data_IF_486390251515
#
_entry.id   IF_486390251515
#
_cell.length_a   1.000
_cell.length_b   1.000
_cell.length_c   1.000
_cell.angle_alpha   90.00
_cell.angle_beta   90.00
_cell.angle_gamma   90.00
#
_symmetry.space_group_name_H-M   'P 1'
#
loop_
_entity.id
_entity.type
_entity.pdbx_description
1 polymer ?
#
# COMPACT_ATOMS: atom_id res chain seq x y z
N UNK A 1 -9.59 -26.54 1.07
CA UNK A 1 -9.65 -24.74 1.71
C UNK A 1 -8.49 -24.70 2.67
N UNK A 2 -7.32 -23.93 1.87
CA UNK A 2 -5.93 -23.73 2.33
C UNK A 2 -5.50 -22.27 1.67
N UNK A 3 -6.34 -21.42 1.23
CA UNK A 3 -5.44 -20.18 0.47
C UNK A 3 -5.78 -18.86 1.04
N UNK A 4 -6.07 -18.90 2.36
CA UNK A 4 -6.90 -17.87 2.61
C UNK A 4 -5.66 -17.27 3.68
N UNK A 5 -5.21 -15.72 4.08
CA UNK A 5 -4.36 -15.32 5.02
C UNK A 5 -3.79 -15.99 5.95
N UNK A 6 -4.68 -16.99 7.20
CA UNK A 6 -4.27 -17.56 7.69
C UNK A 6 -3.47 -19.10 8.27
N UNK A 7 -3.06 -19.07 6.83
CA UNK A 7 -2.23 -20.27 6.43
C UNK A 7 -1.25 -19.51 5.73
N UNK A 8 -0.99 -18.92 4.90
CA UNK A 8 0.11 -18.26 3.98
C UNK A 8 1.70 -18.63 4.71
N UNK A 9 1.80 -18.55 6.14
CA UNK A 9 2.83 -18.75 6.98
C UNK A 9 3.41 -20.42 6.38
N UNK A 10 2.46 -21.20 6.88
CA UNK A 10 2.65 -22.53 6.74
C UNK A 10 2.49 -23.24 5.46
N UNK A 11 2.18 -22.31 4.28
CA UNK A 11 1.81 -22.89 2.66
C UNK A 11 3.35 -22.79 1.88
N UNK A 12 3.89 -21.53 2.14
CA UNK A 12 5.18 -21.01 1.91
C UNK A 12 6.74 -20.60 2.91
N UNK A 13 7.16 -21.61 2.61
CA UNK A 13 8.74 -21.64 3.62
C UNK A 13 8.95 -19.73 3.69
N UNK A 14 8.87 -19.37 2.71
CA UNK A 14 9.68 -17.30 2.22
C UNK A 14 8.25 -16.86 3.49
N UNK A 15 7.31 -17.40 3.34
CA UNK A 15 6.42 -16.60 3.93
C UNK A 15 5.97 -16.78 5.31
N UNK A 16 7.16 -17.50 6.34
CA UNK A 16 6.87 -17.50 7.66
C UNK A 16 6.99 -16.47 8.75
N UNK A 17 7.15 -15.56 7.78
CA UNK A 17 6.89 -14.24 8.90
C UNK A 17 5.58 -13.96 8.86
N UNK A 18 4.83 -14.45 8.52
CA UNK A 18 3.08 -14.41 8.06
C UNK A 18 2.45 -15.07 9.30
N UNK A 19 3.15 -16.29 10.02
CA UNK A 19 2.58 -17.15 10.39
C UNK A 19 3.68 -16.16 12.68
N UNK A 20 4.54 -15.52 12.57
CA UNK A 20 5.34 -15.09 13.15
C UNK A 20 4.80 -13.71 13.80
N UNK A 21 4.00 -12.99 12.63
CA UNK A 21 3.13 -11.96 13.35
C UNK A 21 3.44 -10.61 13.45
N UNK A 22 4.90 -10.61 13.41
CA UNK A 22 5.27 -9.29 13.66
C UNK A 22 5.66 -8.29 12.72
N UNK A 23 5.39 -7.21 12.80
CA UNK A 23 5.31 -5.98 11.96
C UNK A 23 4.40 -6.59 10.24
N UNK A 24 3.58 -7.03 10.64
CA UNK A 24 2.32 -7.53 9.82
C UNK A 24 1.32 -6.37 9.51
N UNK A 25 1.14 -6.23 8.10
CA UNK A 25 -0.23 -5.23 7.69
C UNK A 25 -0.89 -6.17 7.26
N UNK A 26 -2.43 -5.79 7.20
CA UNK A 26 -2.91 -4.65 7.78
C UNK A 26 -2.93 -4.44 9.83
N UNK A 27 -3.34 -3.28 10.14
CA UNK A 27 -3.85 -3.28 11.37
C UNK A 27 -4.78 -1.91 11.39
N UNK A 28 -5.46 -2.12 12.69
CA UNK A 28 -6.58 -1.48 12.68
C UNK A 28 -5.53 0.07 13.83
N UNK A 29 -6.75 1.41 13.05
CA UNK A 29 -5.87 2.17 13.81
C UNK A 29 -6.53 3.15 14.85
N UNK A 30 -6.00 3.06 15.98
CA UNK A 30 -7.00 3.66 16.81
C UNK A 30 -6.12 4.70 17.23
N UNK A 31 -7.15 6.15 16.90
CA UNK A 31 -6.89 7.71 17.44
C UNK A 31 -6.29 7.85 19.10
N UNK A 32 -6.64 7.28 19.47
CA UNK A 32 -6.60 7.55 21.00
C UNK A 32 -5.37 6.99 21.29
N UNK A 33 -4.45 6.54 20.69
CA UNK A 33 -3.40 5.70 20.67
C UNK A 33 -2.14 6.50 19.54
N UNK A 34 -2.52 7.61 19.12
CA UNK A 34 -1.71 8.22 17.53
C UNK A 34 -0.90 8.72 18.79
N UNK A 35 0.43 9.54 18.51
CA UNK A 35 0.98 10.45 19.15
C UNK A 35 1.20 11.94 17.89
N UNK A 36 1.30 12.72 18.07
CA UNK A 36 1.23 13.77 17.33
C UNK A 36 2.92 13.90 17.20
N UNK A 37 3.77 14.13 15.99
CA UNK A 37 5.26 14.50 15.77
C UNK A 37 5.01 15.80 15.28
N UNK A 38 5.52 16.57 15.80
CA UNK A 38 5.91 17.59 15.32
C UNK A 38 6.86 18.19 14.42
N UNK A 39 7.93 17.42 14.42
CA UNK A 39 9.23 16.93 13.55
C UNK A 39 8.76 16.56 11.94
N UNK A 40 7.39 15.99 11.74
CA UNK A 40 6.52 14.83 10.90
C UNK A 40 6.30 16.36 9.64
N UNK A 41 7.18 16.22 8.37
CA UNK A 41 6.88 17.48 7.73
C UNK A 41 5.40 16.45 6.85
N UNK A 42 5.17 18.06 5.92
CA UNK A 42 4.42 17.53 5.05
C UNK A 42 4.86 16.61 3.96
N UNK A 43 4.33 15.55 3.73
CA UNK A 43 4.39 14.78 2.41
C UNK A 43 4.29 16.10 1.24
N UNK A 44 5.61 15.06 0.23
CA UNK A 44 5.11 15.88 -1.56
C UNK A 44 5.10 15.08 -2.49
N UNK A 45 3.94 15.89 -3.16
CA UNK A 45 3.63 14.34 -5.00
C UNK A 45 3.68 14.92 -5.59
N UNK A 46 4.39 15.06 -7.05
CA UNK A 46 4.79 15.38 -7.88
C UNK A 46 3.21 15.50 -8.72
N UNK A 47 3.35 16.58 -9.05
CA UNK A 47 1.76 16.70 -9.61
C UNK A 47 1.66 16.15 -11.42
N UNK A 48 2.52 15.78 -11.73
CA UNK A 48 2.78 15.01 -13.28
C UNK A 48 1.64 14.10 -12.79
N UNK A 49 1.28 13.93 -14.67
CA UNK A 49 0.11 12.77 -14.76
C UNK A 49 1.34 11.91 -15.62
N UNK A 50 0.61 10.79 -15.39
CA UNK A 50 1.36 9.46 -15.65
C UNK A 50 -0.18 8.53 -16.56
N UNK A 51 0.74 7.70 -17.37
CA UNK A 51 -0.20 6.98 -17.96
C UNK A 51 0.31 5.19 -17.77
N UNK A 52 -0.66 4.62 -17.78
CA UNK A 52 -0.71 2.76 -17.32
C UNK A 52 -1.54 1.96 -18.16
N UNK A 53 -1.58 0.69 -17.58
CA UNK A 53 -1.95 0.17 -18.28
C UNK A 53 -2.44 -0.71 -16.45
N UNK A 54 -4.29 -0.88 -16.80
CA UNK A 54 -5.06 -1.51 -15.33
C UNK A 54 -4.76 -3.21 -15.96
N UNK A 55 -4.47 -3.90 -15.08
CA UNK A 55 -4.45 -5.26 -15.25
C UNK A 55 -4.75 -5.72 -14.10
N UNK A 56 -5.79 -7.29 -13.99
CA UNK A 56 -6.80 -8.01 -13.61
C UNK A 56 -5.57 -9.40 -13.14
N UNK A 57 -4.91 -9.24 -12.19
CA UNK A 57 -4.33 -10.85 -11.89
C UNK A 57 -4.92 -11.90 -11.52
N UNK A 58 -6.39 -11.76 -11.33
CA UNK A 58 -6.81 -12.79 -10.67
C UNK A 58 -7.45 -12.76 -8.85
N UNK A 59 -6.33 -11.84 -8.74
CA UNK A 59 -6.12 -11.27 -7.28
C UNK A 59 -6.53 -9.74 -6.82
N UNK A 60 -6.06 -8.89 -7.51
CA UNK A 60 -6.66 -7.73 -7.37
C UNK A 60 -6.30 -6.88 -9.25
N UNK A 61 -7.14 -5.84 -8.84
CA UNK A 61 -7.09 -4.79 -9.76
C UNK A 61 -5.66 -4.42 -9.68
N UNK A 62 -4.51 -4.38 -10.50
CA UNK A 62 -3.28 -3.78 -10.48
C UNK A 62 -3.03 -2.53 -11.58
N UNK A 63 -3.28 -1.25 -11.48
CA UNK A 63 -2.46 -0.19 -12.31
C UNK A 63 -0.94 -0.14 -12.21
N UNK A 64 -0.51 -0.02 -13.92
CA UNK A 64 1.09 -0.07 -13.72
C UNK A 64 1.74 0.46 -14.45
N UNK A 65 2.40 2.18 -13.93
CA UNK A 65 2.87 3.16 -15.08
C UNK A 65 3.22 2.39 -16.06
N UNK A 66 3.35 3.03 -17.49
CA UNK A 66 3.77 2.56 -18.70
C UNK A 66 5.85 2.49 -18.69
N UNK A 67 6.31 1.74 -18.92
CA UNK A 67 7.92 2.35 -18.90
C UNK A 67 8.14 3.70 -19.51
N UNK A 68 7.97 3.77 -20.81
CA UNK A 68 7.76 4.56 -21.73
C UNK A 68 7.07 6.25 -21.37
N UNK A 69 6.71 6.18 -19.69
CA UNK A 69 6.45 7.39 -19.86
C UNK A 69 7.03 8.17 -19.32
N UNK A 70 6.96 9.64 -20.10
CA UNK A 70 7.67 10.85 -20.23
C UNK A 70 7.81 11.32 -18.99
N UNK A 71 7.16 11.15 -17.86
CA UNK A 71 6.86 11.50 -16.69
C UNK A 71 7.17 10.48 -15.40
N UNK A 72 7.93 10.95 -14.34
CA UNK A 72 8.40 10.27 -13.66
C UNK A 72 7.20 10.85 -12.36
N UNK A 73 6.57 10.21 -11.48
CA UNK A 73 5.79 10.62 -10.37
C UNK A 73 6.81 10.47 -8.91
N UNK A 74 7.24 11.38 -8.04
CA UNK A 74 7.69 11.26 -7.58
C UNK A 74 7.25 11.80 -5.97
N UNK A 75 7.59 11.27 -4.69
CA UNK A 75 7.44 11.08 -3.34
C UNK A 75 8.21 11.14 -2.98
N UNK A 76 8.38 12.58 -1.95
CA UNK A 76 9.07 13.05 -0.52
C UNK A 76 8.63 13.29 0.49
N UNK A 77 9.64 14.00 1.15
CA UNK A 77 9.47 14.68 2.72
C UNK A 77 8.15 13.54 3.19
N UNK A 78 7.67 14.10 4.23
CA UNK A 78 6.58 13.44 4.87
C UNK A 78 7.61 12.27 5.94
N UNK A 79 7.27 11.47 6.54
CA UNK A 79 8.43 10.25 7.57
C UNK A 79 9.18 9.68 6.14
N UNK A 80 9.61 10.23 5.05
CA UNK A 80 10.55 9.40 3.96
C UNK A 80 11.97 10.39 4.07
N UNK A 81 12.91 9.27 4.30
CA UNK A 81 14.35 9.55 4.18
C UNK A 81 14.95 9.89 2.87
N UNK A 82 14.21 9.23 1.55
CA UNK A 82 14.84 9.49 0.52
C UNK A 82 13.28 9.65 -0.25
N UNK A 83 13.78 9.94 -2.01
CA UNK A 83 12.94 10.58 -2.80
C UNK A 83 12.23 8.82 -3.20
N UNK A 84 11.00 8.88 -3.37
CA UNK A 84 10.37 7.08 -3.88
C UNK A 84 9.60 7.93 -5.25
N UNK A 85 10.03 6.45 -6.13
CA UNK A 85 9.48 6.68 -7.39
C UNK A 85 7.99 5.85 -7.40
N UNK A 86 6.92 6.08 -7.63
CA UNK A 86 5.45 5.55 -7.87
C UNK A 86 5.77 4.69 -9.56
N UNK A 87 5.16 3.34 -9.03
CA UNK A 87 5.42 2.50 -9.73
C UNK A 87 4.40 1.76 -10.63
N UNK A 88 3.16 1.33 -9.36
CA UNK A 88 2.04 0.68 -9.57
C UNK A 88 1.44 0.56 -8.44
N UNK A 89 -0.41 0.69 -8.34
CA UNK A 89 -1.02 0.76 -7.38
C UNK A 89 -1.62 -0.62 -7.90
N UNK A 90 -2.70 -0.66 -6.50
CA UNK A 90 -3.42 -2.36 -6.63
C UNK A 90 -4.43 -1.65 -5.30
N UNK A 91 -5.76 -2.01 -5.77
CA UNK A 91 -6.83 -1.60 -4.98
C UNK A 91 -6.95 -2.93 -4.21
N UNK A 92 -7.76 -2.76 -3.25
CA UNK A 92 -8.37 -3.67 -2.25
C UNK A 92 -9.98 -3.32 -2.32
N UNK A 93 -10.83 -4.63 -2.38
CA UNK A 93 -12.36 -3.71 -1.89
C UNK A 93 -13.09 -4.99 -1.65
N UNK A 94 -14.46 -4.63 -1.22
CA UNK A 94 -15.13 -5.37 -0.44
C UNK A 94 -16.25 -6.11 -1.48
N UNK A 95 -16.98 -6.96 -0.89
CA UNK A 95 -18.89 -7.23 -1.52
C UNK A 95 -19.57 -5.96 -1.46
N UNK A 96 -19.58 -5.95 -0.32
CA UNK A 96 -20.60 -4.73 -0.07
C UNK A 96 -19.87 -3.04 0.16
N UNK A 97 -20.40 -2.02 0.23
CA UNK A 97 -20.12 -0.58 1.28
C UNK A 97 -19.80 -0.67 2.31
N UNK A 98 -19.51 -1.68 3.32
CA UNK A 98 -19.41 -1.25 4.91
C UNK A 98 -18.12 -2.02 4.81
N UNK A 99 -17.60 -2.79 4.34
CA UNK A 99 -16.10 -3.63 4.10
C UNK A 99 -15.57 -3.72 2.82
N UNK A 100 -13.90 -3.66 3.28
CA UNK A 100 -13.23 -3.80 1.60
C UNK A 100 -12.15 -2.82 2.18
N UNK A 101 -11.77 -2.32 2.99
CA UNK A 101 -10.21 -1.80 3.44
C UNK A 101 -9.62 -3.26 4.27
N UNK A 102 -8.27 -2.66 4.18
CA UNK A 102 -7.66 -4.10 4.79
C UNK A 102 -7.32 -3.19 6.68
N UNK A 103 -6.74 -1.89 6.27
CA UNK A 103 -6.62 -1.09 7.23
C UNK A 103 -7.91 -1.02 7.73
N UNK A 104 -8.25 -0.25 9.04
CA UNK A 104 -9.31 -0.20 9.97
C UNK A 104 -9.20 1.23 10.57
N UNK A 105 -9.90 1.90 10.71
CA UNK A 105 -10.42 3.23 11.91
C UNK A 105 -10.76 3.18 13.01
N UNK A 106 -10.68 2.64 14.39
CA UNK A 106 -11.35 2.57 15.91
C UNK A 106 -12.29 1.22 14.94
N UNK A 107 -11.98 0.25 14.23
CA UNK A 107 -12.76 -1.05 14.09
C UNK A 107 -13.49 -0.45 12.88
N UNK A 108 -13.91 0.40 12.26
CA UNK A 108 -14.39 0.83 11.25
C UNK A 108 -13.49 0.49 10.17
N UNK A 109 -14.35 -0.18 8.87
CA UNK A 109 -13.88 -0.27 7.45
C UNK A 109 -14.54 0.22 6.55
N UNK A 110 -13.92 0.96 5.43
CA UNK A 110 -14.36 1.63 4.13
C UNK A 110 -14.72 0.49 3.28
N UNK A 111 -15.39 0.81 2.40
CA UNK A 111 -15.11 0.12 1.00
C UNK A 111 -14.15 -0.56 -0.01
N UNK A 112 -13.39 0.72 -0.01
CA UNK A 112 -12.27 -0.30 -0.52
C UNK A 112 -10.83 0.88 -0.15
N UNK A 113 -9.48 0.18 -0.35
CA UNK A 113 -8.53 0.75 -0.30
C UNK A 113 -7.39 0.47 -1.26
N UNK A 114 -6.56 1.79 -1.34
CA UNK A 114 -5.94 2.01 -2.74
C UNK A 114 -4.37 2.04 -1.72
N UNK A 115 -3.89 0.78 -2.25
CA UNK A 115 -2.04 0.90 -2.25
C UNK A 115 -1.34 1.40 -3.27
N UNK A 116 -0.44 2.20 -2.82
CA UNK A 116 0.47 2.41 -3.61
C UNK A 116 2.19 1.90 -3.46
N UNK A 117 2.68 1.31 -4.31
CA UNK A 117 3.91 0.82 -4.55
C UNK A 117 4.93 1.48 -5.16
N UNK A 118 5.96 1.81 -4.22
CA UNK A 118 6.90 2.54 -4.85
C UNK A 118 8.05 2.05 -4.45
N UNK A 119 9.11 2.43 -5.46
CA UNK A 119 10.74 1.90 -4.79
C UNK A 119 11.79 3.35 -5.02
N UNK A 120 12.36 3.05 -4.02
CA UNK A 120 13.76 4.12 -3.56
C UNK A 120 14.99 4.48 -4.56
N UNK A 121 14.71 6.00 -5.24
CA UNK A 121 15.58 6.23 -6.36
C UNK A 121 16.83 6.87 -5.47
N UNK A 122 17.74 5.85 -6.01
CA UNK A 122 19.29 6.32 -5.89
C UNK A 122 19.69 7.32 -6.78
N UNK A 123 19.51 8.16 -7.58
CA UNK A 123 19.57 9.04 -8.83
C UNK A 123 19.42 9.94 -8.05
N UNK A 124 20.87 10.62 -7.94
CA UNK A 124 21.17 11.93 -7.72
C UNK A 124 21.17 12.81 -8.80
#
# INVERSE_FOLDING_TARGET
MLTCPKYWGVLNPLWKLCSIGKRQSPIDIDPDKLLFDPFLKNLHIDKDKVSGTIENTGQSLVFRVDKESKYVLNITEGPLTYRYQFQEFYIHFGTDNNLGSEHKIQGYSFPAEKCLSMYYDDSN
#
